data_IF_165106646148
#
_entry.id   IF_165106646148
#
_cell.length_a   1.000
_cell.length_b   1.000
_cell.length_c   1.000
_cell.angle_alpha   90.00
_cell.angle_beta   90.00
_cell.angle_gamma   90.00
#
_symmetry.space_group_name_H-M   'P 1'
#
loop_
_entity.id
_entity.type
_entity.pdbx_description
1 polymer ?
#
# COMPACT_ATOMS: atom_id res chain seq x y z
N UNK A 1 -3.84 -53.79 42.63
CA UNK A 1 -4.05 -52.51 42.76
C UNK A 1 -6.09 -52.35 42.58
N UNK A 2 -6.18 -51.28 44.19
CA UNK A 2 -7.89 -51.81 43.99
C UNK A 2 -8.11 -50.41 43.66
N UNK A 3 -9.86 -50.53 43.45
CA UNK A 3 -10.58 -50.02 42.91
C UNK A 3 -10.30 -48.51 42.52
N UNK A 4 -10.87 -48.16 44.03
CA UNK A 4 -10.41 -46.98 44.10
C UNK A 4 -8.79 -46.11 43.76
N UNK A 5 -7.87 -46.96 43.77
CA UNK A 5 -6.55 -46.53 42.73
C UNK A 5 -6.63 -46.58 41.47
N UNK A 6 -7.36 -47.14 40.40
CA UNK A 6 -7.55 -47.24 39.37
C UNK A 6 -8.54 -46.39 39.07
N UNK A 7 -9.19 -45.74 39.42
CA UNK A 7 -10.34 -44.81 39.50
C UNK A 7 -10.06 -43.37 39.25
N UNK A 8 -9.01 -43.11 40.59
CA UNK A 8 -8.17 -41.76 40.53
C UNK A 8 -7.42 -41.70 40.08
N UNK A 9 -6.41 -42.84 39.55
CA UNK A 9 -5.57 -42.79 38.32
C UNK A 9 -6.17 -42.33 36.74
N UNK A 10 -7.15 -42.81 36.54
CA UNK A 10 -7.97 -42.28 35.66
C UNK A 10 -8.30 -40.98 35.23
N UNK A 11 -8.94 -40.35 36.46
CA UNK A 11 -9.15 -39.32 36.99
C UNK A 11 -8.30 -38.13 36.37
N UNK A 12 -7.34 -38.05 36.83
CA UNK A 12 -5.72 -37.71 37.09
C UNK A 12 -5.29 -37.45 35.41
N UNK A 13 -5.02 -38.74 34.41
CA UNK A 13 -4.92 -38.97 33.50
C UNK A 13 -5.70 -38.17 32.28
N UNK A 14 -7.35 -38.17 32.67
CA UNK A 14 -8.42 -37.37 32.02
C UNK A 14 -8.07 -35.82 31.84
N UNK A 15 -7.56 -35.32 33.16
CA UNK A 15 -7.05 -33.51 33.81
C UNK A 15 -5.90 -33.33 32.89
N UNK A 16 -5.19 -34.35 32.76
CA UNK A 16 -3.60 -34.20 32.28
C UNK A 16 -4.60 -33.77 30.90
N UNK A 17 -5.17 -34.73 30.32
CA UNK A 17 -5.61 -34.74 28.67
C UNK A 17 -6.27 -33.11 28.23
N UNK A 18 -6.78 -32.81 29.15
CA UNK A 18 -7.68 -31.63 29.10
C UNK A 18 -6.85 -30.51 29.12
N UNK A 19 -6.00 -30.37 30.19
CA UNK A 19 -4.50 -29.78 30.02
C UNK A 19 -3.79 -29.47 29.15
N UNK A 20 -3.41 -30.63 28.28
CA UNK A 20 -2.35 -30.57 27.24
C UNK A 20 -3.43 -29.97 26.13
N UNK A 21 -4.65 -30.53 25.52
CA UNK A 21 -5.63 -30.10 24.45
C UNK A 21 -5.58 -28.64 24.82
N UNK A 22 -5.98 -28.12 25.94
CA UNK A 22 -5.73 -26.36 26.51
C UNK A 22 -4.57 -25.86 25.89
N UNK A 23 -3.45 -26.59 25.85
CA UNK A 23 -2.46 -26.02 25.66
C UNK A 23 -2.11 -25.76 24.05
N UNK A 24 -2.44 -26.55 23.34
CA UNK A 24 -2.62 -27.28 22.05
C UNK A 24 -3.98 -26.28 21.24
N UNK A 25 -4.85 -25.59 22.13
CA UNK A 25 -5.92 -25.05 21.31
C UNK A 25 -5.48 -23.15 21.76
N UNK A 26 -4.65 -23.05 22.92
CA UNK A 26 -4.14 -21.46 22.96
C UNK A 26 -2.93 -21.87 22.46
N UNK A 27 -2.65 -22.05 20.95
CA UNK A 27 -1.27 -22.42 20.37
C UNK A 27 -0.71 -20.75 20.18
N UNK A 28 0.42 -20.76 20.03
CA UNK A 28 1.37 -19.83 20.19
C UNK A 28 0.82 -18.91 19.10
N UNK A 29 -0.20 -18.51 19.09
CA UNK A 29 -0.41 -17.29 18.14
C UNK A 29 0.61 -15.79 19.16
N UNK A 30 1.94 -16.28 18.65
CA UNK A 30 3.17 -15.10 18.28
C UNK A 30 2.20 -14.16 17.62
N UNK A 31 1.88 -12.88 18.25
CA UNK A 31 1.47 -12.02 17.05
C UNK A 31 3.27 -11.62 17.07
N UNK A 32 3.81 -11.72 15.93
CA UNK A 32 4.84 -11.15 14.99
C UNK A 32 3.95 -9.64 15.35
N UNK A 33 4.94 -9.11 16.08
CA UNK A 33 5.28 -8.07 15.89
C UNK A 33 6.34 -7.60 15.20
N UNK A 34 6.17 -8.18 13.70
CA UNK A 34 6.53 -7.88 12.74
C UNK A 34 6.03 -6.84 11.98
N UNK A 35 6.57 -5.67 12.02
CA UNK A 35 6.21 -4.73 10.55
C UNK A 35 6.11 -6.25 9.75
N UNK A 36 5.22 -5.76 8.16
CA UNK A 36 4.96 -7.06 7.43
C UNK A 36 6.50 -6.74 6.92
N UNK A 37 7.03 -7.63 6.13
CA UNK A 37 8.23 -7.77 5.40
C UNK A 37 8.15 -7.20 4.03
N UNK A 38 6.80 -6.35 4.10
CA UNK A 38 6.79 -5.25 2.73
C UNK A 38 7.67 -4.38 3.27
N UNK A 39 8.14 -3.49 4.59
CA UNK A 39 8.82 -2.89 4.48
C UNK A 39 10.16 -3.41 4.57
N UNK A 40 10.20 -4.63 3.65
CA UNK A 40 11.84 -5.25 3.03
C UNK A 40 11.99 -3.78 1.73
N UNK A 41 12.40 -2.90 1.91
CA UNK A 41 13.34 -2.51 0.62
C UNK A 41 13.53 -3.95 0.00
N UNK A 42 13.01 -4.06 -1.33
CA UNK A 42 12.98 -4.55 -2.56
C UNK A 42 14.04 -3.42 -2.81
N UNK A 43 15.36 -4.61 -3.07
CA UNK A 43 16.48 -4.01 -4.40
C UNK A 43 15.50 -3.74 -5.52
N UNK A 44 14.65 -2.75 -5.83
CA UNK A 44 13.70 -3.12 -7.02
C UNK A 44 14.97 -1.62 -7.93
N UNK A 45 14.92 -2.37 -8.89
CA UNK A 45 15.36 -1.45 -10.37
C UNK A 45 14.42 -0.72 -9.98
N UNK A 46 14.50 0.67 -10.29
CA UNK A 46 13.66 1.97 -10.60
C UNK A 46 12.77 1.59 -11.48
N UNK A 47 11.60 1.74 -10.77
CA UNK A 47 10.05 1.21 -11.39
C UNK A 47 9.51 2.06 -12.25
N UNK A 48 9.30 1.66 -13.26
CA UNK A 48 8.84 2.93 -14.70
C UNK A 48 7.04 2.41 -14.57
N UNK A 49 6.09 3.36 -14.39
CA UNK A 49 5.31 3.05 -14.70
C UNK A 49 4.44 3.67 -16.45
N UNK A 50 3.89 3.29 -17.14
CA UNK A 50 3.50 4.26 -18.51
C UNK A 50 1.75 4.72 -17.84
N UNK A 51 1.56 6.03 -18.18
CA UNK A 51 0.51 6.77 -17.95
C UNK A 51 0.73 7.36 -19.23
N UNK A 52 -1.03 7.16 -19.53
CA UNK A 52 -1.82 7.42 -20.36
C UNK A 52 -1.95 8.96 -19.77
N UNK A 53 -1.43 10.14 -20.50
CA UNK A 53 -1.89 11.26 -20.72
C UNK A 53 -3.05 11.61 -21.42
N UNK A 54 -4.70 11.81 -20.60
CA UNK A 54 -5.49 12.01 -21.93
C UNK A 54 -5.64 13.28 -22.51
N UNK A 55 -5.21 14.48 -22.13
CA UNK A 55 -4.96 15.57 -22.51
C UNK A 55 -4.12 15.58 -23.87
N UNK A 56 -3.18 15.12 -23.98
CA UNK A 56 -2.29 14.84 -24.98
C UNK A 56 -2.13 13.57 -26.02
N UNK A 57 -3.18 12.77 -25.30
CA UNK A 57 -3.53 11.49 -26.42
C UNK A 57 -2.29 10.72 -26.51
N UNK A 58 -1.47 10.63 -25.26
CA UNK A 58 -0.02 9.79 -25.56
C UNK A 58 0.53 9.69 -24.17
N UNK A 59 1.42 8.53 -24.36
CA UNK A 59 2.02 7.51 -23.29
C UNK A 59 3.51 8.14 -22.52
N UNK A 60 3.02 8.75 -21.40
CA UNK A 60 4.03 9.17 -20.62
C UNK A 60 5.20 7.98 -19.20
N UNK A 61 6.07 7.97 -20.06
CA UNK A 61 6.72 6.85 -18.89
C UNK A 61 7.57 7.43 -18.11
N UNK A 62 7.40 7.07 -16.58
CA UNK A 62 7.85 7.99 -15.58
C UNK A 62 8.42 6.82 -14.98
N UNK A 63 9.06 7.22 -13.27
CA UNK A 63 9.42 6.76 -12.43
C UNK A 63 8.11 6.40 -11.07
N UNK A 64 7.77 5.18 -10.85
CA UNK A 64 6.83 5.22 -9.54
C UNK A 64 6.72 6.13 -8.85
N UNK A 65 7.53 6.92 -8.48
CA UNK A 65 7.78 7.51 -7.43
C UNK A 65 7.48 8.91 -7.72
N UNK A 66 7.39 9.72 -9.28
CA UNK A 66 7.22 10.92 -9.38
C UNK A 66 6.08 10.48 -9.99
N UNK A 67 5.35 9.71 -10.44
CA UNK A 67 3.61 9.09 -10.72
C UNK A 67 3.06 9.21 -9.05
N UNK A 68 3.37 8.85 -7.89
CA UNK A 68 3.14 8.73 -6.88
C UNK A 68 3.38 10.68 -6.66
N UNK A 69 4.34 11.21 -6.47
CA UNK A 69 4.28 12.78 -6.40
C UNK A 69 3.27 13.32 -7.04
N UNK A 70 2.89 13.19 -8.34
CA UNK A 70 1.99 13.60 -9.53
C UNK A 70 0.73 13.68 -8.89
N UNK A 71 0.13 12.35 -8.49
CA UNK A 71 -1.27 11.86 -7.71
C UNK A 71 -1.14 12.57 -6.72
N UNK A 72 -0.60 12.44 -5.39
CA UNK A 72 -0.91 13.03 -4.47
C UNK A 72 -0.97 14.54 -4.51
N UNK A 73 -0.15 14.97 -5.40
CA UNK A 73 -0.48 16.81 -5.94
C UNK A 73 -1.81 16.79 -6.69
N UNK A 74 -2.06 15.84 -7.36
CA UNK A 74 -3.43 16.36 -7.74
C UNK A 74 -4.84 15.69 -7.34
N UNK A 75 -4.27 14.56 -6.25
CA UNK A 75 -5.79 14.34 -5.80
C UNK A 75 -6.18 15.29 -3.95
N UNK A 76 -4.74 15.02 -3.68
CA UNK A 76 -5.08 15.79 -2.58
C UNK A 76 -4.51 17.34 -1.93
N UNK A 77 -5.48 18.23 -0.89
CA UNK A 77 -5.27 19.27 -1.04
C UNK A 77 -3.27 19.62 -0.07
N UNK A 78 -2.82 20.31 -0.46
CA UNK A 78 -1.53 20.58 -0.12
C UNK A 78 -1.38 20.92 1.38
N UNK A 79 -2.11 22.07 2.11
CA UNK A 79 -2.46 22.32 3.31
C UNK A 79 -2.72 21.06 4.11
N UNK A 80 -3.09 19.93 3.79
CA UNK A 80 -3.56 18.86 4.61
C UNK A 80 -2.50 18.29 5.61
N UNK A 81 -2.80 17.70 6.79
CA UNK A 81 -1.70 17.22 7.78
C UNK A 81 -0.33 16.48 6.60
N UNK A 82 0.61 16.15 7.19
CA UNK A 82 1.89 15.10 6.38
C UNK A 82 1.68 14.00 6.64
N UNK A 83 1.04 12.97 7.67
CA UNK A 83 0.71 12.27 7.32
C UNK A 83 -0.63 11.79 6.91
N UNK A 84 -1.28 12.33 6.76
CA UNK A 84 -2.63 11.97 5.41
C UNK A 84 -2.00 12.48 4.32
N UNK A 85 -0.86 13.00 3.80
CA UNK A 85 0.05 13.25 2.20
C UNK A 85 0.54 11.63 2.66
N UNK A 86 1.51 11.26 3.28
CA UNK A 86 1.73 10.02 3.77
C UNK A 86 0.78 9.01 3.36
N UNK A 87 -0.18 8.59 4.06
CA UNK A 87 -1.24 7.96 3.96
C UNK A 87 -1.45 7.72 2.52
N UNK A 88 -1.72 9.13 1.92
CA UNK A 88 -2.72 9.02 0.24
C UNK A 88 -1.32 8.29 -0.24
N UNK A 89 0.14 8.61 0.12
CA UNK A 89 0.90 8.57 -0.83
C UNK A 89 1.55 6.67 -1.21
N UNK A 90 1.07 6.31 -0.06
CA UNK A 90 0.94 4.77 0.09
C UNK A 90 -0.33 4.40 -0.24
N UNK A 91 -1.89 4.86 -0.09
CA UNK A 91 -2.69 4.30 -0.86
C UNK A 91 -2.45 4.67 -2.96
N UNK A 92 -2.48 5.82 -3.34
CA UNK A 92 -1.74 6.59 -4.93
C UNK A 92 -0.58 5.21 -5.44
N UNK A 93 0.68 4.77 -4.53
CA UNK A 93 1.69 4.03 -4.78
C UNK A 93 0.58 2.27 -5.03
N UNK A 94 -0.19 2.23 -4.16
CA UNK A 94 -0.37 0.76 -4.29
C UNK A 94 -1.35 0.45 -5.29
N UNK A 95 -2.34 1.39 -5.32
CA UNK A 95 -3.05 1.53 -6.99
C UNK A 95 -2.36 1.29 -8.01
N UNK A 96 -1.11 2.35 -8.15
CA UNK A 96 -0.18 2.63 -9.52
C UNK A 96 0.37 1.06 -9.72
N UNK A 97 1.02 0.21 -8.55
CA UNK A 97 1.72 -1.05 -8.75
C UNK A 97 0.60 -2.26 -8.97
N UNK A 98 -0.82 -2.21 -8.49
CA UNK A 98 -1.51 -2.80 -8.99
C UNK A 98 -2.17 -2.76 -10.45
N UNK A 99 -2.06 -1.65 -11.01
CA UNK A 99 -2.01 -1.90 -12.46
C UNK A 99 -0.81 -2.26 -13.58
N UNK A 100 0.12 -2.52 -12.95
CA UNK A 100 1.41 -2.95 -13.58
C UNK A 100 1.42 -4.67 -13.94
N UNK A 101 1.81 -4.74 -15.00
CA UNK A 101 1.65 -6.33 -15.35
C UNK A 101 2.85 -7.17 -14.71
N UNK A 102 4.03 -6.60 -14.74
CA UNK A 102 5.22 -7.01 -13.19
C UNK A 102 4.27 -7.90 -12.49
N UNK A 103 3.03 -6.98 -11.96
CA UNK A 103 2.96 -7.50 -10.06
C UNK A 103 1.36 -8.37 -10.18
N UNK A 104 1.19 -8.52 -11.36
CA UNK A 104 0.09 -9.49 -11.65
C UNK A 104 -1.40 -8.32 -11.80
N UNK A 105 -1.10 -7.46 -12.25
CA UNK A 105 -2.20 -6.07 -12.64
C UNK A 105 -2.82 -6.08 -13.54
N UNK A 106 -3.92 -5.47 -13.82
CA UNK A 106 -4.35 -4.84 -15.17
C UNK A 106 -4.14 -3.62 -15.45
N UNK A 107 -3.82 -3.01 -17.04
CA UNK A 107 -3.91 -2.45 -17.15
C UNK A 107 -4.91 -1.28 -17.46
N UNK A 108 -4.62 -0.24 -18.04
CA UNK A 108 -5.99 0.99 -18.11
C UNK A 108 -6.46 0.69 -19.06
N UNK A 109 -8.02 0.91 -19.22
CA UNK A 109 -8.62 -0.36 -20.20
C UNK A 109 -8.71 0.41 -21.49
N UNK A 110 -8.04 0.70 -22.65
CA UNK A 110 -8.33 1.78 -23.70
C UNK A 110 -7.23 1.30 -25.32
N UNK A 111 -6.43 0.20 -24.88
CA UNK A 111 -6.08 -0.33 -25.61
C UNK A 111 -4.50 0.42 -26.22
N UNK A 112 -4.40 1.17 -25.22
CA UNK A 112 -3.04 1.99 -25.20
C UNK A 112 -1.67 1.38 -24.52
N UNK A 113 -2.09 0.74 -24.16
CA UNK A 113 -0.73 -0.20 -23.64
C UNK A 113 -0.23 0.42 -22.14
N UNK A 114 -0.95 1.23 -21.55
CA UNK A 114 -0.35 2.20 -20.45
C UNK A 114 -0.80 1.24 -19.33
N UNK A 115 -0.41 1.59 -18.26
CA UNK A 115 -0.69 0.93 -16.76
C UNK A 115 -1.81 1.64 -16.07
N UNK A 116 -1.76 3.30 -15.92
CA UNK A 116 -2.35 3.95 -15.74
C UNK A 116 -2.97 5.13 -16.58
N UNK A 117 -3.98 6.45 -15.83
CA UNK A 117 -4.09 7.49 -16.75
C UNK A 117 -4.53 8.54 -15.73
N UNK A 118 -4.46 9.54 -16.53
CA UNK A 118 -4.17 10.88 -15.73
C UNK A 118 -5.56 11.29 -15.15
N UNK A 119 -6.83 10.55 -15.05
CA UNK A 119 -7.99 11.30 -14.56
C UNK A 119 -8.72 10.44 -13.63
N UNK A 120 -9.78 10.81 -13.30
CA UNK A 120 -10.75 9.89 -12.25
C UNK A 120 -10.60 8.42 -12.43
N UNK A 121 -10.71 8.18 -14.01
CA UNK A 121 -10.24 6.89 -14.12
C UNK A 121 -9.93 5.50 -13.15
N UNK A 122 -8.72 6.30 -13.28
CA UNK A 122 -7.65 5.86 -12.29
C UNK A 122 -6.97 6.87 -11.13
N UNK A 123 -6.45 7.57 -11.35
CA UNK A 123 -6.00 8.39 -10.51
C UNK A 123 -5.86 9.88 -11.63
N UNK A 124 -5.98 10.89 -10.62
CA UNK A 124 -5.80 12.23 -11.26
C UNK A 124 -4.29 12.41 -11.09
N UNK A 125 -3.58 12.88 -12.01
CA UNK A 125 -2.64 13.30 -11.94
C UNK A 125 -1.93 14.80 -12.67
N UNK A 126 -1.21 15.19 -11.63
CA UNK A 126 -0.80 16.66 -11.97
C UNK A 126 0.47 16.87 -12.34
N UNK A 127 1.27 17.39 -13.13
CA UNK A 127 2.71 17.61 -13.20
C UNK A 127 3.09 18.54 -12.42
N UNK A 128 4.45 18.55 -11.98
CA UNK A 128 4.97 20.07 -11.21
C UNK A 128 4.82 21.78 -11.63
N UNK A 129 4.79 21.70 -13.13
CA UNK A 129 4.33 22.80 -13.75
C UNK A 129 2.77 23.01 -13.95
N UNK A 130 1.95 22.33 -13.89
CA UNK A 130 0.54 22.32 -13.98
C UNK A 130 0.11 23.27 -12.84
N UNK A 131 0.93 22.38 -11.30
CA UNK A 131 0.81 22.00 -9.99
C UNK A 131 1.51 23.95 -9.02
N UNK A 132 2.27 24.31 -9.85
CA UNK A 132 3.24 25.58 -9.99
C UNK A 132 2.29 27.05 -10.52
N UNK A 133 1.44 26.33 -11.54
CA UNK A 133 0.85 27.18 -12.25
C UNK A 133 -0.37 27.75 -11.89
N UNK A 134 -1.08 26.39 -11.04
CA UNK A 134 -2.50 26.72 -10.01
C UNK A 134 -2.38 26.94 -8.73
N UNK A 135 -1.63 26.93 -8.10
CA UNK A 135 -0.95 27.15 -6.55
C UNK A 135 -1.17 28.33 -6.62
N UNK A 136 -1.25 29.24 -5.41
CA UNK A 136 -1.14 30.41 -4.78
C UNK A 136 0.95 30.52 -4.93
N UNK A 137 1.16 31.37 -5.68
CA UNK A 137 2.49 31.60 -5.88
C UNK A 137 3.58 31.86 -4.46
N UNK A 138 3.06 32.13 -3.61
CA UNK A 138 3.75 32.35 -2.10
C UNK A 138 3.82 31.37 -1.69
N UNK A 139 3.26 29.98 -1.75
CA UNK A 139 3.01 28.52 -1.25
C UNK A 139 3.54 27.24 -2.19
N UNK A 140 3.75 27.78 -3.73
CA UNK A 140 3.50 26.43 -4.21
C UNK A 140 4.57 25.79 -4.55
N UNK A 141 5.91 26.81 -3.64
CA UNK A 141 7.27 25.88 -3.56
C UNK A 141 7.08 25.05 -2.52
N UNK A 142 7.20 25.44 -1.23
CA UNK A 142 6.50 25.11 0.04
C UNK A 142 5.55 23.66 0.04
N UNK A 143 4.34 23.87 -0.74
CA UNK A 143 3.68 22.69 -0.75
C UNK A 143 4.29 21.80 -1.81
N UNK A 144 5.04 21.98 -2.65
CA UNK A 144 5.50 21.15 -3.50
C UNK A 144 6.68 19.90 -2.78
N UNK A 145 7.00 20.93 -2.15
CA UNK A 145 8.43 20.33 -1.06
C UNK A 145 7.56 19.43 -0.17
N UNK A 146 6.44 19.91 0.56
CA UNK A 146 5.58 19.20 1.49
C UNK A 146 5.33 18.07 0.73
N UNK A 147 4.54 18.06 0.09
CA UNK A 147 4.51 16.61 -0.87
C UNK A 147 5.48 15.42 -1.70
N UNK A 148 6.29 16.51 -1.59
CA UNK A 148 7.51 15.70 -1.90
C UNK A 148 8.56 14.53 -0.53
N UNK A 149 8.39 15.34 0.07
CA UNK A 149 9.38 14.94 1.66
C UNK A 149 7.88 13.81 1.71
N UNK A 150 6.66 13.74 1.99
CA UNK A 150 5.36 12.92 2.08
C UNK A 150 6.18 11.71 1.54
N UNK A 151 5.66 11.64 -0.03
CA UNK A 151 6.15 10.44 -1.06
C UNK A 151 7.45 9.82 -0.64
N UNK A 152 8.53 11.10 -0.40
CA UNK A 152 9.85 10.12 0.08
C UNK A 152 10.10 9.53 0.78
N UNK A 153 9.44 9.87 2.29
CA UNK A 153 9.12 9.40 3.79
C UNK A 153 8.48 7.32 3.55
N UNK A 154 7.68 8.10 2.47
CA UNK A 154 7.02 6.42 2.17
C UNK A 154 7.10 5.89 0.96
N UNK A 155 8.62 6.09 0.62
CA UNK A 155 9.24 5.61 -0.68
C UNK A 155 8.74 3.86 -1.05
N UNK A 156 8.42 3.13 -1.72
CA UNK A 156 8.12 1.84 -1.72
C UNK A 156 7.00 0.88 -0.83
N UNK A 157 6.88 1.93 0.00
CA UNK A 157 5.19 1.91 0.90
C UNK A 157 4.15 1.44 -0.05
N UNK A 158 3.68 0.14 0.75
CA UNK A 158 2.05 -0.24 0.00
C UNK A 158 1.64 -0.95 0.40
N UNK A 159 0.37 -0.81 0.52
CA UNK A 159 -0.63 -1.46 1.22
C UNK A 159 -1.05 -2.97 0.88
N UNK A 160 -0.73 -3.71 2.14
CA UNK A 160 -0.87 -5.16 1.88
C UNK A 160 -1.84 -6.15 2.89
N UNK A 161 -2.18 -6.92 2.13
CA UNK A 161 -3.38 -7.84 3.12
C UNK A 161 -2.56 -9.47 3.03
N UNK A 162 -1.98 -10.33 4.63
CA UNK A 162 -1.74 -11.34 4.41
C UNK A 162 -0.23 -11.57 3.81
N UNK A 163 0.47 -10.58 3.66
CA UNK A 163 1.80 -10.33 3.16
C UNK A 163 1.80 -10.39 1.09
N UNK A 164 0.43 -10.64 0.98
CA UNK A 164 -0.30 -10.02 -0.53
C UNK A 164 -0.27 -8.43 -0.80
N UNK A 165 0.25 -7.88 -2.06
CA UNK A 165 -0.11 -6.59 -2.29
C UNK A 165 -1.71 -6.56 -3.09
N UNK A 166 -2.21 -5.58 -2.02
CA UNK A 166 -3.63 -5.17 -2.45
C UNK A 166 -4.34 -4.76 -3.65
N UNK A 167 -4.90 -5.55 -4.70
CA UNK A 167 -5.08 -5.38 -6.10
C UNK A 167 -5.75 -4.41 -6.42
N UNK A 168 -6.96 -3.94 -5.46
CA UNK A 168 -8.09 -3.11 -5.63
C UNK A 168 -8.28 -2.17 -4.70
N UNK A 169 -7.49 -1.61 -4.67
CA UNK A 169 -7.30 -0.20 -3.29
C UNK A 169 -8.31 0.85 -4.02
N UNK A 170 -9.24 1.21 -3.44
CA UNK A 170 -10.70 2.38 -3.57
C UNK A 170 -10.48 3.01 -2.64
N UNK A 171 -10.27 4.42 -2.42
CA UNK A 171 -9.96 5.58 -1.97
C UNK A 171 -10.49 6.98 -2.77
N UNK A 172 -10.81 8.32 -1.55
CA UNK A 172 -11.61 9.31 -2.34
C UNK A 172 -10.41 9.87 -1.71
N UNK A 173 -10.24 11.21 -2.65
CA UNK A 173 -9.56 12.02 -2.81
C UNK A 173 -10.32 13.58 -3.23
#
# INVERSE_FOLDING_TARGET
MNFLKKFAISVLMSMLFIILLSLVMTGKGGVEKGLPKFIIKSKAEPQNIKVYMTREHKIEEMTLENYVLGVVAGEMPAEFSEEALKAQAVAARTFGVAHMEAYGGKKYKSNTGADVCDTVECQVFKSKEERMDTWPKSKANEYWLKIKQAVQDTSGQVLSYKGKLVMEPYYFA
#
